data_IF_059908655772
#
_entry.id   IF_059908655772
#
_cell.length_a   1.000
_cell.length_b   1.000
_cell.length_c   1.000
_cell.angle_alpha   90.00
_cell.angle_beta   90.00
_cell.angle_gamma   90.00
#
_symmetry.space_group_name_H-M   'P 1'
#
loop_
_entity.id
_entity.type
_entity.pdbx_description
1 polymer ?
#
# COMPACT_ATOMS: atom_id res chain seq x y z
N UNK A 1 10.70 18.63 -36.20
CA UNK A 1 10.73 18.55 -34.44
C UNK A 1 9.04 18.76 -34.19
N UNK A 2 8.44 19.04 -34.52
CA UNK A 2 6.70 18.99 -33.90
C UNK A 2 6.31 18.13 -33.63
N UNK A 3 6.28 17.08 -34.73
CA UNK A 3 5.85 15.75 -34.72
C UNK A 3 6.47 14.44 -33.50
N UNK A 4 7.33 14.83 -33.29
CA UNK A 4 8.07 14.00 -32.00
C UNK A 4 7.78 14.03 -30.50
N UNK A 5 7.28 15.32 -30.21
CA UNK A 5 6.83 16.08 -28.98
C UNK A 5 5.62 15.23 -28.82
N UNK A 6 4.88 15.21 -30.10
CA UNK A 6 3.32 14.34 -29.92
C UNK A 6 3.15 13.10 -29.85
N UNK A 7 4.38 12.20 -30.23
CA UNK A 7 4.61 10.81 -29.63
C UNK A 7 5.00 10.30 -28.53
N UNK A 8 5.79 11.52 -27.78
CA UNK A 8 6.29 11.44 -26.32
C UNK A 8 5.00 11.33 -25.60
N UNK A 9 4.12 12.74 -25.78
CA UNK A 9 2.73 12.95 -25.25
C UNK A 9 1.82 12.00 -25.09
N UNK A 10 1.93 10.99 -26.10
CA UNK A 10 0.56 10.12 -26.27
C UNK A 10 1.51 8.35 -25.72
N UNK A 11 2.48 8.36 -25.22
CA UNK A 11 3.01 7.30 -24.69
C UNK A 11 3.05 7.94 -23.14
N UNK A 12 3.28 9.01 -22.56
CA UNK A 12 2.58 9.15 -20.83
C UNK A 12 1.03 9.00 -20.96
N UNK A 13 0.57 8.97 -22.02
CA UNK A 13 -1.14 8.87 -21.32
C UNK A 13 -1.29 7.37 -21.38
N UNK A 14 -0.65 6.25 -21.95
CA UNK A 14 -0.62 5.46 -21.73
C UNK A 14 -0.74 4.38 -20.31
N UNK A 15 -0.04 4.91 -19.30
CA UNK A 15 0.13 4.35 -18.00
C UNK A 15 -1.46 4.06 -17.17
N UNK A 16 -1.20 2.49 -16.96
CA UNK A 16 -2.86 1.95 -16.63
C UNK A 16 -2.60 2.67 -14.89
N UNK A 17 -3.48 3.31 -14.84
CA UNK A 17 -3.50 4.12 -13.48
C UNK A 17 -4.47 2.33 -12.58
N UNK A 18 -3.84 2.07 -12.34
CA UNK A 18 -4.27 1.00 -11.09
C UNK A 18 -4.84 1.79 -10.17
N UNK A 19 -5.76 0.88 -10.11
CA UNK A 19 -6.74 1.53 -8.74
C UNK A 19 -5.52 1.16 -7.30
N UNK A 20 -5.07 2.26 -6.10
CA UNK A 20 -4.39 1.78 -5.54
C UNK A 20 -5.47 1.11 -4.44
N UNK A 21 -5.38 -0.09 -4.08
CA UNK A 21 -6.36 -0.74 -3.21
C UNK A 21 -6.20 0.41 -2.07
N UNK A 22 -7.29 0.46 -1.31
CA UNK A 22 -7.68 1.19 0.07
C UNK A 22 -8.13 0.40 1.40
N UNK A 23 -7.34 0.49 2.54
CA UNK A 23 -8.01 -0.50 3.29
C UNK A 23 -8.19 0.41 5.01
N UNK A 24 -9.34 0.52 5.36
CA UNK A 24 -9.46 1.00 7.15
C UNK A 24 -9.52 0.16 7.56
N UNK A 25 -8.30 0.36 8.71
CA UNK A 25 -8.62 -0.60 9.93
C UNK A 25 -6.87 -0.62 11.12
N UNK A 26 -7.15 -1.86 11.16
CA UNK A 26 -6.00 -2.16 12.11
C UNK A 26 -4.50 -2.64 11.12
N UNK A 27 -3.55 -2.34 11.17
CA UNK A 27 -2.30 -2.83 10.15
C UNK A 27 -1.68 -3.39 11.24
N UNK A 28 -1.32 -4.62 11.15
CA UNK A 28 -0.51 -5.58 11.58
C UNK A 28 1.22 -5.55 10.82
N UNK A 29 2.19 -4.91 10.81
CA UNK A 29 3.04 -4.58 9.99
C UNK A 29 3.98 -5.96 9.23
N UNK A 30 3.79 -6.70 10.46
CA UNK A 30 4.69 -8.50 10.25
C UNK A 30 3.91 -9.05 9.37
N UNK A 31 2.73 -8.95 9.57
CA UNK A 31 1.65 -9.76 8.48
C UNK A 31 1.28 -9.09 7.25
N UNK A 32 1.14 -7.88 7.41
CA UNK A 32 1.49 -7.23 5.98
C UNK A 32 -0.38 -7.17 5.73
N UNK A 33 -1.21 -7.51 6.35
CA UNK A 33 -2.89 -7.28 6.63
C UNK A 33 -3.47 -6.07 7.49
N UNK A 34 -4.08 -6.00 6.55
CA UNK A 34 -5.55 -4.87 7.23
C UNK A 34 -6.54 -5.70 8.04
N UNK A 35 -6.78 -5.54 9.58
CA UNK A 35 -7.79 -6.32 10.02
C UNK A 35 -9.17 -4.91 10.14
N UNK A 36 -10.09 -5.48 9.70
CA UNK A 36 -11.18 -4.96 9.68
C UNK A 36 -12.48 -4.22 10.53
N UNK A 37 -12.47 -5.90 10.79
CA UNK A 37 -13.31 -6.33 11.44
C UNK A 37 -13.01 -5.87 13.30
N UNK A 38 -14.19 -4.88 13.54
CA UNK A 38 -13.87 -4.63 15.35
C UNK A 38 -14.46 -5.75 16.30
N UNK A 39 -13.74 -6.05 17.00
CA UNK A 39 -14.56 -7.41 18.26
C UNK A 39 -15.38 -6.93 19.21
N UNK A 40 -16.19 -7.45 20.19
CA UNK A 40 -17.18 -8.04 20.62
C UNK A 40 -17.51 -6.25 21.33
N UNK A 41 -17.30 -5.44 21.62
CA UNK A 41 -17.41 -4.13 22.63
C UNK A 41 -18.47 -3.93 23.45
N UNK A 42 -18.40 -4.29 25.07
CA UNK A 42 -19.69 -3.96 25.54
C UNK A 42 -19.38 -2.86 25.94
N UNK A 43 -18.86 -2.01 26.37
CA UNK A 43 -18.91 -0.77 26.83
C UNK A 43 -17.65 -0.22 27.40
N UNK A 44 -16.38 -0.18 26.08
CA UNK A 44 -14.76 0.30 25.74
C UNK A 44 -14.75 1.04 24.78
N UNK A 45 -13.63 1.70 24.46
CA UNK A 45 -13.33 2.67 22.98
C UNK A 45 -12.71 2.04 22.35
N UNK A 46 -13.72 0.99 21.38
CA UNK A 46 -13.37 0.50 20.17
C UNK A 46 -11.65 0.46 19.73
N UNK A 47 -10.83 -0.40 20.11
CA UNK A 47 -9.39 -0.55 19.74
C UNK A 47 -9.42 -2.14 19.59
N UNK A 48 -10.03 -2.82 19.60
CA UNK A 48 -9.97 -4.44 19.46
C UNK A 48 -10.38 -4.92 17.88
N UNK A 49 -9.41 -5.52 17.37
CA UNK A 49 -10.17 -6.01 15.98
C UNK A 49 -9.92 -7.78 16.25
N UNK A 50 -10.98 -8.57 15.60
CA UNK A 50 -11.56 -9.36 15.33
C UNK A 50 -10.27 -9.93 14.07
N UNK A 51 -9.71 -11.06 14.24
CA UNK A 51 -8.54 -11.69 13.51
C UNK A 51 -9.52 -11.80 11.76
N UNK A 52 -10.39 -11.98 12.08
CA UNK A 52 -11.70 -11.84 10.52
C UNK A 52 -12.81 -11.16 10.85
N UNK A 53 -13.09 -10.49 9.89
CA UNK A 53 -12.10 -10.66 8.30
C UNK A 53 -11.03 -9.79 8.15
N UNK A 54 -10.27 -9.47 7.47
CA UNK A 54 -9.07 -8.76 6.78
C UNK A 54 -8.86 -9.12 5.29
N UNK A 55 -7.72 -7.74 5.31
CA UNK A 55 -7.67 -7.40 3.67
C UNK A 55 -6.35 -7.89 3.68
N UNK A 56 -5.53 -8.75 2.85
CA UNK A 56 -4.20 -8.42 2.83
C UNK A 56 -3.86 -7.75 1.37
N UNK A 57 -2.28 -7.87 1.18
CA UNK A 57 -2.40 -6.95 -0.46
C UNK A 57 -3.13 -7.92 -1.44
N UNK A 58 -2.39 -7.30 -2.49
CA UNK A 58 -3.21 -7.63 -3.88
C UNK A 58 -2.25 -7.81 -4.33
N UNK A 59 -2.25 -8.63 -5.49
CA UNK A 59 -0.92 -8.93 -6.49
C UNK A 59 -0.41 -7.98 -7.07
N UNK A 60 1.57 -8.17 -6.97
CA UNK A 60 1.64 -6.64 -7.43
C UNK A 60 2.00 -5.39 -6.61
N UNK A 61 1.54 -5.85 -4.91
CA UNK A 61 1.84 -4.74 -3.92
C UNK A 61 2.77 -5.40 -3.27
N UNK A 62 4.03 -4.36 -2.43
CA UNK A 62 4.93 -5.07 -1.44
C UNK A 62 4.50 -4.65 -0.26
N UNK A 63 3.88 -3.86 -0.09
CA UNK A 63 3.74 -2.69 1.42
C UNK A 63 2.40 -2.17 1.36
N UNK A 64 1.57 -1.63 2.83
CA UNK A 64 1.10 -0.76 2.90
C UNK A 64 1.42 0.28 3.74
N UNK A 65 1.06 1.74 2.85
CA UNK A 65 1.21 2.87 3.70
C UNK A 65 0.10 3.74 4.35
N UNK A 66 0.59 3.96 5.05
CA UNK A 66 -0.23 4.96 6.30
C UNK A 66 -0.85 6.74 5.14
N UNK A 67 -1.88 6.30 4.90
CA UNK A 67 -2.20 7.69 4.08
C UNK A 67 -2.76 8.67 5.49
N UNK A 68 -3.25 8.17 6.77
CA UNK A 68 -3.06 8.88 7.93
C UNK A 68 -3.04 7.96 8.86
N UNK A 69 -2.27 7.89 10.20
CA UNK A 69 -1.52 7.42 11.17
C UNK A 69 -2.66 7.61 11.99
N UNK A 70 -3.21 6.77 12.86
CA UNK A 70 -4.58 6.64 14.02
C UNK A 70 -3.68 6.11 15.27
N UNK A 71 -4.08 5.99 15.92
CA UNK A 71 -3.86 5.57 17.49
C UNK A 71 -2.98 4.02 17.34
N UNK A 72 -2.55 3.46 18.39
CA UNK A 72 -2.42 1.63 18.24
C UNK A 72 -3.74 1.20 18.47
N UNK A 73 -3.59 -0.03 18.19
CA UNK A 73 -4.56 -0.99 18.15
C UNK A 73 -4.21 -2.40 18.42
N UNK A 74 -4.90 -3.20 18.90
CA UNK A 74 -4.94 -4.09 18.85
C UNK A 74 -5.64 -5.74 18.36
N UNK A 75 -5.20 -6.95 17.92
CA UNK A 75 -6.35 -7.61 17.23
C UNK A 75 -5.79 -8.82 18.36
N UNK A 76 -7.01 -9.68 18.42
CA UNK A 76 -7.07 -11.16 19.20
C UNK A 76 -6.85 -11.71 17.97
N UNK A 77 -6.40 -12.70 18.21
CA UNK A 77 -5.47 -14.05 16.97
C UNK A 77 -6.38 -15.33 17.63
N UNK A 78 -7.34 -15.00 18.62
CA UNK A 78 -8.13 -16.20 19.29
C UNK A 78 -10.03 -16.73 18.56
N UNK A 79 -10.90 -16.63 19.07
CA UNK A 79 -11.77 -16.72 18.62
C UNK A 79 -12.67 -16.08 18.75
N UNK A 80 -12.58 -15.53 19.70
CA UNK A 80 -13.62 -14.19 20.21
C UNK A 80 -12.25 -12.74 21.29
N UNK A 81 -12.65 -11.50 20.46
CA UNK A 81 -11.97 -10.41 21.16
C UNK A 81 -13.34 -10.12 22.07
N UNK A 82 -12.86 -9.61 23.39
CA UNK A 82 -14.18 -9.02 23.85
C UNK A 82 -13.53 -7.75 24.44
N UNK A 83 -13.83 -6.94 24.59
CA UNK A 83 -13.89 -5.37 25.29
C UNK A 83 -15.02 -4.86 26.06
N UNK A 84 -14.54 -5.33 27.79
CA UNK A 84 -15.58 -4.95 28.45
C UNK A 84 -14.32 -4.15 29.65
N UNK A 85 -15.60 -2.46 29.54
CA UNK A 85 -14.70 -1.15 30.50
C UNK A 85 -13.11 -1.09 30.43
N UNK A 86 -12.58 -1.41 29.06
CA UNK A 86 -10.97 -1.01 28.80
C UNK A 86 -10.16 -2.51 28.87
N UNK A 87 -11.21 -3.07 29.95
CA UNK A 87 -10.47 -4.80 29.94
C UNK A 87 -10.39 -5.64 28.87
N UNK A 88 -9.41 -5.72 28.22
CA UNK A 88 -9.18 -6.32 26.73
C UNK A 88 -9.12 -7.80 27.04
N UNK A 89 -10.19 -9.09 26.56
CA UNK A 89 -9.49 -10.51 27.06
C UNK A 89 -10.06 -11.10 25.46
N UNK A 90 -9.10 -11.67 24.94
CA UNK A 90 -9.15 -12.51 23.66
C UNK A 90 -8.56 -14.37 23.85
N UNK A 91 -10.10 -15.17 23.92
CA UNK A 91 -10.57 -16.05 24.42
C UNK A 91 -9.42 -16.98 23.31
N UNK A 92 -9.30 -17.96 23.69
CA UNK A 92 -8.51 -18.91 22.95
C UNK A 92 -7.26 -18.58 22.03
N UNK A 93 -6.37 -17.24 22.37
CA UNK A 93 -6.03 -16.14 21.09
C UNK A 93 -4.69 -15.72 22.12
N UNK A 94 -3.94 -15.28 21.19
CA UNK A 94 -2.87 -14.03 22.04
C UNK A 94 -3.22 -12.93 21.19
N UNK A 95 -2.75 -11.89 21.65
CA UNK A 95 -2.87 -10.18 21.22
C UNK A 95 -1.80 -9.74 20.13
N UNK A 96 -2.27 -9.42 19.04
CA UNK A 96 -1.10 -8.11 18.49
C UNK A 96 -1.50 -7.07 18.13
N UNK A 97 -0.01 -6.41 18.31
CA UNK A 97 -0.25 -5.06 18.62
C UNK A 97 0.06 -4.42 17.23
N UNK A 98 -0.60 -3.22 16.61
CA UNK A 98 -0.68 -2.49 15.30
C UNK A 98 -0.61 -1.16 15.36
N UNK A 99 -1.27 -0.77 14.13
CA UNK A 99 -1.54 0.51 14.16
C UNK A 99 -2.61 0.76 12.93
N UNK A 100 -3.90 1.67 13.57
CA UNK A 100 -5.03 2.10 12.90
C UNK A 100 -4.91 3.24 12.31
N UNK A 101 -5.80 2.85 11.01
CA UNK A 101 -5.69 3.81 10.09
C UNK A 101 -5.99 4.12 8.79
N UNK A 102 -6.21 4.11 7.68
CA UNK A 102 -6.61 3.81 6.21
C UNK A 102 -4.87 4.13 5.47
N UNK A 103 -4.74 2.92 5.08
CA UNK A 103 -3.56 2.53 4.35
C UNK A 103 -4.62 2.44 3.06
N UNK A 104 -3.11 2.54 1.75
CA UNK A 104 -2.89 2.12 0.71
C UNK A 104 -1.89 1.25 0.36
N UNK A 105 -2.10 0.67 -0.85
CA UNK A 105 -1.38 -0.29 -1.25
C UNK A 105 -0.28 0.45 -1.99
N UNK A 106 1.05 -0.23 -1.77
CA UNK A 106 2.19 0.17 -2.39
C UNK A 106 2.71 -0.38 -3.37
N UNK A 107 2.26 -0.14 -4.71
CA UNK A 107 2.83 -1.02 -5.43
C UNK A 107 4.14 -1.40 -5.89
N UNK A 108 4.93 -2.38 -5.79
CA UNK A 108 6.04 -3.08 -5.69
C UNK A 108 6.74 -2.69 -7.61
N UNK A 109 5.77 -2.02 -8.59
CA UNK A 109 6.33 -2.38 -10.12
C UNK A 109 7.30 -0.92 -9.97
N UNK A 110 8.24 -0.51 -9.93
CA UNK A 110 9.67 0.12 -10.08
C UNK A 110 10.22 0.16 -11.13
N UNK A 111 10.13 -1.43 -11.64
CA UNK A 111 11.45 -1.85 -12.37
C UNK A 111 10.15 -2.01 -13.96
N UNK A 112 9.09 -2.33 -14.26
CA UNK A 112 8.80 -1.93 -15.71
C UNK A 112 8.40 -1.20 -16.25
N UNK A 113 9.14 0.08 -15.92
CA UNK A 113 9.74 1.47 -16.30
C UNK A 113 10.76 1.86 -16.74
N UNK A 114 11.81 1.42 -16.22
CA UNK A 114 13.54 1.43 -16.14
C UNK A 114 13.62 1.91 -17.56
N UNK A 115 13.02 0.65 -18.27
CA UNK A 115 13.40 0.32 -19.85
C UNK A 115 13.09 1.57 -20.42
N UNK A 116 12.03 2.37 -20.04
CA UNK A 116 11.49 3.55 -20.68
C UNK A 116 12.29 4.43 -20.59
N UNK A 117 12.67 4.74 -19.17
CA UNK A 117 13.65 5.95 -19.19
C UNK A 117 15.23 5.61 -19.59
N UNK A 118 15.44 4.32 -19.54
CA UNK A 118 17.00 4.07 -19.97
C UNK A 118 17.05 4.10 -21.62
N UNK A 119 15.90 4.11 -22.03
CA UNK A 119 15.71 4.13 -23.70
C UNK A 119 15.77 5.90 -23.89
N UNK A 120 15.29 6.61 -23.20
CA UNK A 120 14.90 7.73 -23.47
C UNK A 120 16.44 8.52 -23.35
N UNK A 121 17.16 8.64 -21.95
CA UNK A 121 18.09 8.86 -22.16
C UNK A 121 19.49 8.73 -23.04
N UNK A 122 19.74 6.83 -23.50
CA UNK A 122 20.40 6.60 -24.83
C UNK A 122 19.92 7.22 -25.80
N UNK A 123 18.44 7.71 -26.11
CA UNK A 123 18.32 8.36 -27.71
C UNK A 123 19.02 9.83 -27.35
N UNK A 124 19.07 10.20 -26.47
CA UNK A 124 19.26 11.82 -25.98
C UNK A 124 20.94 11.74 -26.03
N UNK A 125 21.58 10.68 -25.74
CA UNK A 125 22.77 10.60 -25.68
C UNK A 125 23.34 10.49 -26.94
N UNK A 126 22.68 9.37 -27.95
CA UNK A 126 23.09 9.81 -29.36
C UNK A 126 22.53 10.70 -29.96
N UNK A 127 21.89 11.38 -29.85
CA UNK A 127 21.67 13.06 -30.49
C UNK A 127 23.00 14.05 -30.03
N UNK A 128 23.27 14.17 -29.01
CA UNK A 128 24.62 14.81 -28.75
C UNK A 128 25.83 14.38 -28.93
N UNK A 129 25.99 12.98 -29.37
CA UNK A 129 27.13 12.76 -29.65
C UNK A 129 27.42 12.92 -31.01
N UNK A 130 26.36 12.53 -32.20
CA UNK A 130 25.88 13.14 -33.52
C UNK A 130 26.13 15.13 -33.71
N UNK A 131 25.26 15.20 -33.10
CA UNK A 131 25.90 16.96 -32.95
C UNK A 131 27.40 17.15 -32.60
N UNK A 132 28.22 16.70 -31.82
CA UNK A 132 29.66 17.04 -31.71
C UNK A 132 30.40 16.25 -32.76
N UNK A 133 30.29 15.38 -33.14
CA UNK A 133 31.09 14.51 -34.04
C UNK A 133 30.70 15.32 -35.70
N UNK A 134 29.54 16.37 -36.10
CA UNK A 134 29.56 16.86 -36.79
C UNK A 134 29.96 18.17 -37.33
N UNK A 135 30.96 18.78 -35.99
CA UNK A 135 31.51 19.63 -36.13
C UNK A 135 33.48 19.54 -36.29
#
# INVERSE_FOLDING_TARGET
MRGFCFLVILIVISFDIYAQGSATGCLVPYYNRVYTSNSLEVLGSSQLYNNSPSTPLSANYCSWTPSSTGSSCVICDGTLGVDALGLKVCLLGSFRYGSQGTFTMVQCDLDSHFWIVSAMAGLFGMVFIKRRNRL
#
